data_IF_684454971169
#
_entry.id   IF_684454971169
#
_cell.length_a   1.000
_cell.length_b   1.000
_cell.length_c   1.000
_cell.angle_alpha   90.00
_cell.angle_beta   90.00
_cell.angle_gamma   90.00
#
_symmetry.space_group_name_H-M   'P 1'
#
loop_
_entity.id
_entity.type
_entity.pdbx_description
1 polymer ?
#
# COMPACT_ATOMS: atom_id res chain seq x y z
N UNK A 1 25.56 -89.44 -0.10
CA UNK A 1 24.26 -89.15 -1.33
C UNK A 1 23.21 -88.41 -0.75
N UNK A 2 22.45 -87.15 -1.20
CA UNK A 2 20.89 -86.84 -0.67
C UNK A 2 21.36 -85.04 -0.33
N UNK A 3 20.36 -84.34 -0.73
CA UNK A 3 20.51 -83.71 -2.08
C UNK A 3 20.38 -82.11 -1.92
N UNK A 4 20.81 -81.24 -2.87
CA UNK A 4 20.51 -79.65 -2.67
C UNK A 4 18.86 -79.41 -3.02
N UNK A 5 18.83 -78.60 -1.98
CA UNK A 5 17.59 -77.79 -2.05
C UNK A 5 17.68 -76.01 -1.64
N UNK A 6 17.73 -75.42 -3.35
CA UNK A 6 17.82 -73.80 -2.99
C UNK A 6 16.61 -73.82 -2.67
N UNK A 7 16.32 -72.66 -1.54
CA UNK A 7 15.55 -71.88 -1.23
C UNK A 7 15.51 -70.46 -2.29
N UNK A 8 14.72 -70.26 -2.79
CA UNK A 8 14.54 -68.88 -3.53
C UNK A 8 13.44 -67.81 -2.61
N UNK A 9 14.15 -67.07 -2.22
CA UNK A 9 13.82 -65.90 -1.53
C UNK A 9 13.18 -64.89 -2.12
N UNK A 10 12.13 -64.62 -2.87
CA UNK A 10 11.56 -63.74 -3.21
C UNK A 10 11.37 -62.61 -2.20
N UNK A 11 12.07 -61.43 -2.61
CA UNK A 11 12.32 -60.27 -1.89
C UNK A 11 10.64 -59.22 -2.50
N UNK A 12 9.62 -59.24 -1.59
CA UNK A 12 8.59 -58.52 -2.08
C UNK A 12 9.04 -56.67 -2.09
N UNK A 13 9.31 -56.40 -2.93
CA UNK A 13 10.05 -54.45 -3.00
C UNK A 13 8.19 -53.85 -2.66
N UNK A 14 7.81 -53.68 -1.71
CA UNK A 14 6.73 -52.94 -1.03
C UNK A 14 6.51 -51.79 -1.33
N UNK A 15 5.91 -50.94 -2.68
CA UNK A 15 6.31 -49.48 -3.43
C UNK A 15 5.23 -48.66 -2.00
N UNK A 16 5.94 -48.20 -1.48
CA UNK A 16 5.17 -47.12 -0.74
C UNK A 16 4.60 -45.84 -1.29
N UNK A 17 3.67 -46.33 -1.85
CA UNK A 17 2.92 -45.01 -2.59
C UNK A 17 2.50 -44.22 -1.81
N UNK A 18 3.33 -42.86 -1.79
CA UNK A 18 3.21 -41.70 -1.02
C UNK A 18 1.86 -40.83 -1.09
N UNK A 19 1.52 -40.79 -0.18
CA UNK A 19 0.33 -40.28 -0.44
C UNK A 19 0.52 -39.03 -0.28
N UNK A 20 0.40 -38.41 -1.73
CA UNK A 20 0.30 -36.97 -1.88
C UNK A 20 -0.51 -36.28 -0.87
N UNK A 21 -0.29 -35.71 0.28
CA UNK A 21 -0.60 -34.86 0.30
C UNK A 21 -1.76 -33.68 0.01
N UNK A 22 -2.60 -33.40 -0.63
CA UNK A 22 -3.17 -32.08 -1.33
C UNK A 22 -3.32 -31.49 -0.67
N UNK A 23 -2.25 -30.56 -1.41
CA UNK A 23 -2.02 -28.89 -1.02
C UNK A 23 -3.50 -28.04 -1.09
N UNK A 24 -3.65 -27.94 0.38
CA UNK A 24 -4.94 -27.17 0.44
C UNK A 24 -5.39 -26.25 -0.47
N UNK A 25 -6.30 -26.46 -0.97
CA UNK A 25 -6.54 -24.87 -2.48
C UNK A 25 -6.42 -23.97 -1.86
N UNK A 26 -5.31 -23.07 -3.11
CA UNK A 26 -4.95 -21.61 -2.81
C UNK A 26 -6.45 -20.79 -2.29
N UNK A 27 -5.48 -20.34 -0.99
CA UNK A 27 -6.98 -19.52 0.15
C UNK A 27 -7.75 -19.28 -0.83
N UNK A 28 -8.48 -19.22 -1.05
CA UNK A 28 -9.49 -18.02 -2.17
C UNK A 28 -9.90 -16.88 -1.27
N UNK A 29 -9.73 -15.92 -2.41
CA UNK A 29 -10.52 -14.22 -1.65
C UNK A 29 -11.49 -14.28 -1.02
N UNK A 30 -12.06 -13.77 -0.13
CA UNK A 30 -13.25 -13.70 0.86
C UNK A 30 -13.82 -11.76 1.21
N UNK A 31 -14.86 -11.68 1.05
CA UNK A 31 -15.26 -10.67 1.97
C UNK A 31 -16.26 -10.71 3.27
N UNK A 32 -16.36 -10.09 4.35
CA UNK A 32 -17.01 -10.12 5.46
C UNK A 32 -18.15 -9.13 5.38
N UNK A 33 -19.18 -9.28 4.94
CA UNK A 33 -20.18 -8.11 4.72
C UNK A 33 -20.96 -7.55 5.55
N UNK A 34 -20.81 -6.19 5.79
CA UNK A 34 -21.55 -5.66 7.26
C UNK A 34 -22.71 -4.57 6.93
N UNK A 35 -23.90 -4.37 7.52
CA UNK A 35 -24.65 -2.99 7.25
C UNK A 35 -23.78 -1.59 7.83
N UNK A 36 -24.46 -0.80 7.46
CA UNK A 36 -24.11 0.56 8.17
C UNK A 36 -23.76 0.74 9.51
N UNK A 37 -24.79 0.01 10.23
CA UNK A 37 -24.25 -0.38 11.80
C UNK A 37 -23.01 -0.92 12.40
N UNK A 38 -22.29 -1.43 10.91
CA UNK A 38 -20.80 -2.40 11.35
C UNK A 38 -21.29 -4.02 11.80
N UNK A 39 -22.93 -4.19 11.38
CA UNK A 39 -23.11 -5.47 12.22
C UNK A 39 -23.12 -6.28 10.86
N UNK A 40 -22.81 -7.77 11.13
CA UNK A 40 -22.10 -8.92 10.40
C UNK A 40 -23.64 -9.26 9.56
N UNK A 41 -23.40 -9.68 8.38
CA UNK A 41 -24.31 -9.53 7.26
C UNK A 41 -24.11 -10.86 6.48
N UNK A 42 -22.88 -11.94 6.71
CA UNK A 42 -22.18 -13.15 6.17
C UNK A 42 -21.14 -12.72 5.51
N UNK A 43 -20.62 -13.66 4.19
CA UNK A 43 -19.51 -13.51 3.62
C UNK A 43 -19.61 -14.03 2.25
N UNK A 44 -18.67 -13.36 1.28
CA UNK A 44 -18.47 -13.79 0.02
C UNK A 44 -17.28 -14.36 -0.18
N UNK A 45 -16.72 -15.27 -0.86
CA UNK A 45 -16.11 -16.07 -1.00
C UNK A 45 -15.49 -16.20 -2.64
N UNK A 46 -14.04 -15.79 -3.12
CA UNK A 46 -14.02 -15.39 -4.58
C UNK A 46 -13.11 -17.04 -4.79
N UNK A 47 -13.27 -17.44 -5.99
CA UNK A 47 -12.39 -18.70 -6.17
C UNK A 47 -12.18 -18.55 -7.76
N UNK A 48 -10.93 -18.48 -8.09
CA UNK A 48 -10.56 -18.28 -9.62
C UNK A 48 -10.82 -19.70 -10.08
N UNK A 49 -11.29 -19.91 -11.70
CA UNK A 49 -11.66 -20.99 -12.33
C UNK A 49 -10.90 -21.13 -13.32
N UNK A 50 -10.80 -21.66 -14.42
CA UNK A 50 -10.79 -21.50 -15.97
C UNK A 50 -11.73 -21.28 -16.37
N UNK A 51 -13.02 -20.76 -15.88
CA UNK A 51 -13.99 -20.18 -17.11
C UNK A 51 -14.21 -18.91 -16.51
N UNK A 52 -13.63 -18.62 -15.83
CA UNK A 52 -13.44 -17.12 -14.88
C UNK A 52 -13.64 -17.35 -12.88
N UNK A 53 -13.98 -16.11 -12.74
CA UNK A 53 -13.98 -16.22 -11.18
C UNK A 53 -15.77 -16.99 -10.99
N UNK A 54 -14.97 -17.25 -9.78
CA UNK A 54 -16.72 -18.22 -8.86
C UNK A 54 -16.63 -17.27 -7.62
N UNK A 55 -18.41 -16.47 -7.71
CA UNK A 55 -18.21 -15.92 -6.28
C UNK A 55 -19.33 -17.05 -5.40
N UNK A 56 -18.88 -17.32 -4.17
CA UNK A 56 -19.79 -17.72 -3.60
C UNK A 56 -20.46 -17.09 -2.22
N UNK A 57 -21.61 -16.60 -1.96
CA UNK A 57 -22.66 -15.70 -0.93
C UNK A 57 -23.04 -16.68 -0.23
N UNK A 58 -22.77 -16.22 1.05
CA UNK A 58 -23.50 -17.01 2.48
C UNK A 58 -24.14 -15.63 3.39
N UNK A 59 -25.31 -14.94 3.04
CA UNK A 59 -25.53 -13.56 3.46
C UNK A 59 -26.86 -13.95 4.67
N UNK A 60 -26.83 -13.40 5.55
CA UNK A 60 -28.17 -12.96 6.36
C UNK A 60 -28.78 -11.66 7.13
N UNK A 61 -29.49 -11.88 7.23
CA UNK A 61 -30.54 -10.47 8.06
C UNK A 61 -30.59 -9.14 7.03
N UNK A 62 -30.83 -10.19 6.01
CA UNK A 62 -31.20 -8.83 4.64
C UNK A 62 -32.85 -8.88 4.33
N UNK A 63 -33.82 -7.67 4.30
CA UNK A 63 -34.61 -7.62 3.24
C UNK A 63 -34.64 -9.02 2.74
N UNK A 64 -36.40 -9.57 2.94
CA UNK A 64 -36.54 -10.56 1.80
C UNK A 64 -36.92 -9.64 0.15
N UNK A 65 -36.62 -10.50 -0.60
CA UNK A 65 -36.96 -9.63 -2.46
C UNK A 65 -35.50 -10.21 -3.04
N UNK A 66 -35.89 -9.39 -4.13
CA UNK A 66 -34.37 -9.14 -5.17
C UNK A 66 -33.66 -8.03 -5.03
N UNK A 67 -32.28 -8.06 -4.78
CA UNK A 67 -31.04 -7.19 -4.39
C UNK A 67 -30.23 -7.51 -5.13
N UNK A 68 -29.96 -6.57 -6.28
CA UNK A 68 -29.00 -5.94 -7.07
C UNK A 68 -27.20 -6.28 -6.16
N UNK A 69 -26.41 -6.58 -6.52
CA UNK A 69 -24.89 -6.66 -6.02
C UNK A 69 -23.86 -6.89 -7.36
N UNK A 70 -23.15 -5.88 -6.56
CA UNK A 70 -22.27 -5.35 -7.23
C UNK A 70 -20.58 -5.44 -7.25
N UNK A 71 -19.52 -5.21 -7.73
CA UNK A 71 -17.98 -5.30 -7.46
C UNK A 71 -18.39 -4.20 -7.90
N UNK A 72 -17.71 -3.13 -6.40
CA UNK A 72 -17.24 -1.67 -6.83
C UNK A 72 -15.34 -1.48 -6.45
N UNK A 73 -15.01 -0.11 -7.18
CA UNK A 73 -14.07 -0.04 -7.58
C UNK A 73 -13.39 -0.17 -6.65
N UNK A 74 -13.86 0.58 -5.51
CA UNK A 74 -12.75 0.66 -4.56
C UNK A 74 -13.12 -0.25 -3.15
N UNK A 75 -12.22 -0.77 -2.27
CA UNK A 75 -12.08 -1.62 -1.14
C UNK A 75 -12.45 -0.59 0.18
N UNK A 76 -13.38 -0.17 -0.08
CA UNK A 76 -14.08 0.46 0.89
C UNK A 76 -15.50 0.52 1.51
N UNK A 77 -15.81 0.12 2.73
CA UNK A 77 -17.18 0.30 3.36
C UNK A 77 -17.33 1.55 3.97
N UNK A 78 -17.24 2.37 4.27
CA UNK A 78 -17.02 3.63 4.75
C UNK A 78 -18.24 4.23 4.13
N UNK A 79 -19.29 5.42 4.68
CA UNK A 79 -19.71 6.21 3.79
C UNK A 79 -19.02 7.28 2.83
N UNK A 80 -19.55 7.66 2.11
CA UNK A 80 -18.63 8.48 0.94
C UNK A 80 -19.76 9.44 -0.09
N UNK A 81 -19.62 9.98 -0.89
CA UNK A 81 -20.55 10.84 -1.65
C UNK A 81 -20.92 9.50 -2.92
N UNK A 82 -22.28 9.54 -3.07
CA UNK A 82 -22.25 8.76 -4.32
C UNK A 82 -22.27 9.77 -5.63
N UNK A 83 -21.80 9.30 -6.30
CA UNK A 83 -21.53 10.43 -7.79
C UNK A 83 -23.31 9.99 -8.37
N UNK A 84 -24.19 9.47 -8.27
CA UNK A 84 -25.48 9.29 -9.10
C UNK A 84 -26.67 9.94 -8.15
N UNK A 85 -26.13 10.50 -6.50
CA UNK A 85 -26.93 10.80 -6.13
C UNK A 85 -26.58 12.59 -5.55
N UNK A 86 -25.24 12.69 -5.34
CA UNK A 86 -24.52 13.66 -5.12
C UNK A 86 -24.71 13.96 -3.56
N UNK A 87 -24.44 12.60 -2.75
CA UNK A 87 -24.91 12.86 -1.59
C UNK A 87 -23.64 12.03 -0.94
N UNK A 88 -23.64 12.48 0.61
CA UNK A 88 -23.10 11.04 1.56
C UNK A 88 -23.87 10.05 1.75
N UNK A 89 -23.75 9.22 1.04
CA UNK A 89 -24.74 7.92 1.69
C UNK A 89 -23.92 6.90 2.30
N UNK A 90 -24.20 5.79 3.19
CA UNK A 90 -23.80 4.35 3.61
C UNK A 90 -22.77 3.55 2.08
N UNK A 91 -21.85 3.12 2.81
CA UNK A 91 -20.64 2.86 1.63
C UNK A 91 -20.02 3.96 0.18
N UNK A 92 -20.80 5.12 0.31
CA UNK A 92 -20.76 5.62 -0.86
C UNK A 92 -19.25 5.80 -1.23
N UNK A 93 -18.26 5.31 -0.09
CA UNK A 93 -17.00 5.25 -0.53
C UNK A 93 -15.91 4.30 -1.26
N UNK A 94 -17.29 3.00 -1.67
CA UNK A 94 -17.08 2.36 -2.52
C UNK A 94 -16.82 2.18 -3.61
N UNK A 95 -17.29 3.59 -4.38
CA UNK A 95 -17.37 4.58 -5.51
C UNK A 95 -18.24 3.45 -6.71
N UNK A 96 -17.96 3.94 -8.11
CA UNK A 96 -17.98 3.69 -9.14
C UNK A 96 -18.20 1.70 -9.10
N UNK A 97 -19.01 1.46 -10.06
CA UNK A 97 -18.93 -0.06 -10.32
C UNK A 97 -17.66 -0.04 -10.72
N UNK A 98 -17.26 -1.57 -10.64
CA UNK A 98 -15.57 -1.89 -11.11
C UNK A 98 -15.46 -1.92 -12.39
N UNK A 99 -14.99 -1.34 -13.24
CA UNK A 99 -14.76 -1.28 -14.86
C UNK A 99 -13.64 -1.63 -15.11
N UNK A 100 -13.26 -2.64 -15.47
CA UNK A 100 -11.37 -2.69 -15.49
C UNK A 100 -11.36 -2.76 -17.12
N UNK A 101 -12.42 -2.70 -17.99
CA UNK A 101 -12.38 -2.65 -19.84
C UNK A 101 -12.81 -1.42 -20.18
N UNK A 102 -13.30 -0.02 -18.99
CA UNK A 102 -13.21 0.83 -19.45
C UNK A 102 -14.79 1.28 -20.54
N UNK A 103 -15.97 0.12 -20.20
CA UNK A 103 -16.87 0.12 -20.87
C UNK A 103 -17.71 1.45 -20.40
N UNK A 104 -17.59 1.84 -19.47
CA UNK A 104 -18.61 3.32 -18.81
C UNK A 104 -20.03 3.33 -19.38
N UNK A 105 -20.08 1.89 -18.97
CA UNK A 105 -21.46 1.17 -18.95
C UNK A 105 -22.02 0.32 -18.29
N UNK A 106 -23.22 0.71 -17.04
CA UNK A 106 -24.22 -0.54 -16.77
C UNK A 106 -24.77 -1.25 -17.26
N UNK A 107 -24.99 -2.49 -17.56
CA UNK A 107 -25.53 -3.10 -18.12
C UNK A 107 -26.23 -5.03 -17.52
N UNK A 108 -26.34 -5.73 -18.40
CA UNK A 108 -26.60 -7.00 -18.46
C UNK A 108 -25.32 -7.68 -17.86
N UNK A 109 -24.88 -8.85 -16.91
CA UNK A 109 -23.85 -9.26 -16.34
C UNK A 109 -23.01 -10.25 -17.78
N UNK A 110 -24.51 -10.64 -18.25
CA UNK A 110 -23.64 -12.00 -19.26
C UNK A 110 -23.47 -10.60 -20.83
N UNK A 111 -23.25 -9.62 -20.81
CA UNK A 111 -23.06 -9.15 -21.78
C UNK A 111 -21.34 -9.56 -21.75
N UNK A 112 -20.97 -8.78 -23.17
CA UNK A 112 -19.50 -8.68 -23.13
C UNK A 112 -18.21 -7.42 -22.46
N UNK A 113 -17.31 -7.80 -21.61
CA UNK A 113 -16.90 -7.15 -20.92
C UNK A 113 -16.22 -6.08 -21.40
N UNK A 114 -16.50 -5.25 -22.83
CA UNK A 114 -16.08 -4.13 -23.13
C UNK A 114 -17.78 -3.25 -23.23
N UNK A 115 -18.49 -3.82 -23.32
CA UNK A 115 -19.91 -3.37 -23.23
C UNK A 115 -20.49 -2.63 -22.46
N UNK A 116 -20.02 -3.50 -20.48
CA UNK A 116 -20.80 -3.55 -19.62
C UNK A 116 -19.73 -3.85 -19.04
N UNK A 117 -20.16 -2.63 -17.35
CA UNK A 117 -18.87 -2.81 -16.11
C UNK A 117 -18.80 -4.26 -15.89
N UNK A 118 -17.22 -4.42 -15.27
CA UNK A 118 -16.80 -5.91 -15.07
C UNK A 118 -17.83 -6.26 -14.02
N UNK A 119 -17.73 -5.48 -12.85
CA UNK A 119 -18.47 -5.48 -11.63
C UNK A 119 -20.00 -5.70 -12.03
N UNK A 120 -20.69 -5.77 -12.75
CA UNK A 120 -22.09 -6.08 -12.76
C UNK A 120 -22.23 -7.53 -12.58
N UNK A 121 -23.31 -7.67 -11.51
CA UNK A 121 -23.17 -8.71 -11.70
C UNK A 121 -24.92 -9.73 -10.94
N UNK A 122 -25.34 -10.61 -11.28
CA UNK A 122 -26.62 -11.31 -11.08
C UNK A 122 -27.38 -10.74 -9.61
N UNK A 123 -28.32 -10.36 -9.98
CA UNK A 123 -29.27 -10.52 -8.47
C UNK A 123 -29.74 -11.20 -7.71
N UNK A 124 -29.28 -11.23 -6.44
CA UNK A 124 -29.61 -12.19 -5.34
C UNK A 124 -31.08 -12.27 -5.06
N UNK A 125 -31.19 -13.69 -4.93
CA UNK A 125 -32.41 -13.99 -3.96
C UNK A 125 -32.68 -14.05 -2.73
N UNK A 126 -33.10 -13.55 -1.72
CA UNK A 126 -33.33 -13.53 -0.76
C UNK A 126 -34.31 -13.70 0.21
N UNK A 127 -34.50 -14.30 0.73
CA UNK A 127 -35.76 -15.41 1.38
C UNK A 127 -36.40 -14.94 2.38
N UNK A 128 -37.48 -15.28 2.71
CA UNK A 128 -38.30 -14.84 4.08
C UNK A 128 -37.93 -14.61 5.52
N UNK A 129 -37.11 -15.58 5.95
CA UNK A 129 -36.22 -15.27 6.56
C UNK A 129 -34.55 -14.78 6.41
N UNK A 130 -34.87 -14.19 5.94
CA UNK A 130 -33.24 -12.87 5.88
C UNK A 130 -32.20 -13.84 5.28
N UNK A 131 -32.28 -14.99 4.57
CA UNK A 131 -31.06 -15.49 4.23
C UNK A 131 -30.95 -15.76 2.47
N UNK A 132 -29.80 -15.90 1.81
CA UNK A 132 -29.66 -15.79 0.60
C UNK A 132 -27.98 -16.39 0.96
N UNK A 133 -28.30 -17.19 -0.04
CA UNK A 133 -27.48 -18.67 -0.92
C UNK A 133 -27.15 -18.58 -2.13
N UNK A 134 -25.59 -17.84 -2.79
CA UNK A 134 -25.86 -17.66 -4.22
C UNK A 134 -24.43 -18.25 -4.94
N UNK A 135 -24.33 -19.03 -6.00
CA UNK A 135 -22.99 -19.22 -6.27
C UNK A 135 -23.04 -19.01 -7.51
N UNK A 136 -21.90 -17.79 -8.18
CA UNK A 136 -21.97 -16.67 -9.19
C UNK A 136 -20.96 -16.78 -10.11
N UNK A 137 -21.03 -17.21 -11.36
CA UNK A 137 -19.40 -16.89 -12.16
C UNK A 137 -19.10 -15.91 -13.05
N UNK A 138 -18.47 -14.84 -12.80
CA UNK A 138 -18.19 -13.96 -14.03
C UNK A 138 -17.01 -14.50 -15.01
N UNK A 139 -16.92 -14.25 -16.07
CA UNK A 139 -16.03 -14.21 -16.95
C UNK A 139 -15.21 -13.22 -17.08
N UNK A 140 -15.41 -12.02 -16.53
CA UNK A 140 -15.13 -10.66 -16.73
C UNK A 140 -13.88 -10.30 -15.54
N UNK A 141 -13.82 -10.88 -14.33
CA UNK A 141 -13.17 -11.27 -13.52
C UNK A 141 -12.23 -12.07 -12.91
N UNK A 142 -11.05 -12.04 -11.72
CA UNK A 142 -10.34 -12.49 -11.39
C UNK A 142 -10.20 -12.32 -9.89
N UNK A 143 -9.52 -13.42 -8.94
CA UNK A 143 -9.14 -12.93 -7.62
C UNK A 143 -7.41 -12.70 -8.02
N UNK A 144 -6.85 -12.78 -8.70
CA UNK A 144 -5.72 -12.82 -9.02
C UNK A 144 -4.41 -11.67 -8.56
N UNK A 145 -3.75 -11.45 -7.49
CA UNK A 145 -3.03 -10.19 -7.14
C UNK A 145 -2.15 -9.66 -8.55
N UNK A 146 -2.17 -8.47 -8.94
CA UNK A 146 -1.65 -7.50 -10.11
C UNK A 146 -2.53 -7.78 -11.37
N UNK A 147 -3.89 -8.73 -11.37
CA UNK A 147 -4.21 -8.66 -12.76
C UNK A 147 -5.22 -7.42 -12.67
N UNK A 148 -5.11 -6.82 -14.05
CA UNK A 148 -5.88 -5.98 -14.37
C UNK A 148 -7.86 -5.77 -13.97
N UNK A 149 -8.54 -6.92 -14.22
CA UNK A 149 -9.61 -7.70 -13.59
C UNK A 149 -9.92 -8.14 -12.61
N UNK A 150 -8.48 -7.88 -11.46
CA UNK A 150 -9.09 -8.43 -10.22
C UNK A 150 -9.77 -7.85 -9.38
N UNK A 151 -10.42 -8.14 -8.66
CA UNK A 151 -11.51 -8.06 -7.24
C UNK A 151 -10.42 -8.06 -5.96
N UNK A 152 -9.47 -8.25 -5.86
CA UNK A 152 -8.59 -7.74 -4.54
C UNK A 152 -8.21 -6.48 -4.08
N UNK A 153 -8.68 -5.88 -2.99
CA UNK A 153 -8.76 -4.72 -2.45
C UNK A 153 -10.06 -3.65 -3.30
N UNK A 154 -10.89 -4.66 -3.46
CA UNK A 154 -12.70 -3.64 -3.79
C UNK A 154 -13.06 -4.18 -3.07
N UNK A 155 -14.33 -4.06 -3.24
CA UNK A 155 -15.59 -4.08 -2.72
C UNK A 155 -16.86 -4.79 -3.19
N UNK A 156 -17.16 -6.35 -2.22
CA UNK A 156 -18.55 -6.41 -2.62
C UNK A 156 -19.93 -5.61 -2.22
N UNK A 157 -20.63 -4.93 -2.73
CA UNK A 157 -21.71 -3.91 -1.93
C UNK A 157 -23.21 -4.37 -2.69
N UNK A 158 -24.42 -4.93 -1.81
CA UNK A 158 -25.59 -5.49 -1.69
C UNK A 158 -26.72 -3.97 -1.38
N UNK A 159 -27.30 -3.89 -2.54
CA UNK A 159 -28.57 -2.56 -2.79
C UNK A 159 -29.69 -2.90 -2.11
N UNK A 160 -30.70 -2.28 -1.96
CA UNK A 160 -31.64 -2.29 -1.57
C UNK A 160 -32.88 -3.02 -2.20
N UNK A 161 -32.41 -3.28 -3.78
CA UNK A 161 -33.80 -2.69 -4.66
C UNK A 161 -32.89 -4.08 -5.90
N UNK A 162 -33.66 -4.75 -6.62
CA UNK A 162 -33.00 -5.24 -7.72
C UNK A 162 -32.10 -4.48 -9.22
N UNK A 163 -31.80 -4.78 -9.59
CA UNK A 163 -30.68 -4.50 -10.72
C UNK A 163 -31.49 -4.49 -11.79
N UNK A 164 -32.17 -3.31 -12.77
CA UNK A 164 -33.19 -3.46 -13.92
C UNK A 164 -31.96 -3.81 -15.25
N UNK A 165 -30.28 -3.93 -14.88
CA UNK A 165 -29.63 -3.99 -16.07
C UNK A 165 -29.64 -3.25 -16.80
N UNK A 166 -30.13 -1.99 -16.84
CA UNK A 166 -30.31 -1.14 -17.77
C UNK A 166 -29.82 0.17 -17.55
N UNK A 167 -30.26 0.99 -16.15
CA UNK A 167 -30.21 2.74 -15.91
C UNK A 167 -28.91 2.66 -15.33
N UNK A 168 -28.50 3.43 -15.98
CA UNK A 168 -27.44 3.88 -15.21
C UNK A 168 -27.34 4.73 -14.11
N UNK A 169 -26.81 5.15 -13.18
CA UNK A 169 -24.92 4.17 -12.66
C UNK A 169 -25.45 2.68 -12.23
N UNK A 170 -26.32 2.43 -11.88
CA UNK A 170 -26.52 1.07 -11.12
C UNK A 170 -27.73 0.58 -10.87
N UNK A 171 -28.25 0.66 -12.34
CA UNK A 171 -29.64 -0.59 -12.73
C UNK A 171 -31.10 0.38 -11.60
N UNK A 172 -31.17 1.63 -10.89
CA UNK A 172 -31.91 1.73 -10.25
C UNK A 172 -31.93 0.74 -8.97
N UNK A 173 -31.16 0.48 -8.46
CA UNK A 173 -31.35 -0.63 -7.63
C UNK A 173 -31.11 0.12 -5.91
N UNK A 174 -30.78 1.34 -6.00
CA UNK A 174 -31.20 2.19 -4.74
C UNK A 174 -30.09 2.16 -3.61
N UNK A 175 -30.60 2.50 -2.72
CA UNK A 175 -29.26 2.64 -1.53
C UNK A 175 -28.86 1.27 -0.95
N UNK A 176 -27.45 1.43 -0.62
CA UNK A 176 -26.22 0.55 -0.82
C UNK A 176 -26.43 -0.05 1.32
N UNK A 177 -26.53 -1.70 1.06
CA UNK A 177 -27.47 -2.03 2.49
C UNK A 177 -26.54 -3.25 2.83
N UNK A 178 -25.51 -3.23 2.55
CA UNK A 178 -24.34 -4.23 2.72
C UNK A 178 -23.17 -3.82 2.34
N UNK A 179 -22.06 -3.83 2.52
CA UNK A 179 -20.70 -3.96 1.74
C UNK A 179 -19.63 -4.71 2.04
N UNK A 180 -18.56 -5.54 1.69
CA UNK A 180 -17.62 -6.18 2.41
C UNK A 180 -16.20 -6.07 1.46
N UNK A 181 -14.88 -5.57 2.01
CA UNK A 181 -13.94 -5.74 1.41
C UNK A 181 -13.28 -6.93 0.35
N UNK A 182 -12.67 -7.10 -0.39
CA UNK A 182 -12.79 -8.40 -1.27
C UNK A 182 -10.69 -8.02 -0.74
N UNK A 183 -10.33 -9.72 0.39
CA UNK A 183 -9.28 -9.49 0.61
C UNK A 183 -8.84 -11.35 0.47
N UNK A 184 -7.45 -11.17 0.16
CA UNK A 184 -7.00 -12.79 0.66
C UNK A 184 -6.92 -13.34 1.90
N UNK A 185 -7.55 -14.10 2.47
CA UNK A 185 -7.50 -14.65 3.73
C UNK A 185 -5.98 -15.26 4.39
N UNK A 186 -5.45 -14.65 5.31
CA UNK A 186 -4.19 -13.90 5.45
C UNK A 186 -3.37 -12.93 5.31
N UNK A 187 -3.88 -12.19 4.90
CA UNK A 187 -3.71 -10.58 3.95
C UNK A 187 -4.25 -10.10 4.96
N UNK A 188 -4.80 -10.30 5.91
CA UNK A 188 -5.59 -8.75 7.02
C UNK A 188 -4.94 -8.06 7.53
N UNK A 189 -4.65 -6.78 7.22
CA UNK A 189 -3.33 -6.29 8.45
C UNK A 189 -3.61 -6.56 9.88
N UNK A 190 -2.82 -6.55 10.53
CA UNK A 190 -2.66 -6.87 11.90
C UNK A 190 -2.82 -5.36 12.51
N UNK A 191 -3.09 -4.58 12.26
CA UNK A 191 -3.37 -3.18 12.84
C UNK A 191 -3.84 -2.47 11.58
N UNK A 192 -4.39 -1.67 12.06
CA UNK A 192 -5.05 -0.28 11.25
C UNK A 192 -4.95 0.94 12.11
N UNK A 193 -4.06 1.97 11.58
CA UNK A 193 -4.15 3.74 12.38
C UNK A 193 -5.09 4.30 11.00
N UNK A 194 -6.37 4.71 11.75
CA UNK A 194 -6.97 5.66 10.72
C UNK A 194 -6.70 7.04 11.25
N UNK A 195 -6.73 7.89 10.26
CA UNK A 195 -7.06 9.24 10.68
C UNK A 195 -8.16 10.32 10.57
N UNK A 196 -8.57 11.04 11.64
CA UNK A 196 -9.58 11.58 10.74
C UNK A 196 -9.20 13.27 9.69
N UNK A 197 -10.06 13.49 8.88
CA UNK A 197 -10.27 14.58 8.41
C UNK A 197 -10.30 13.90 6.59
N UNK A 198 -10.43 14.89 5.91
CA UNK A 198 -10.49 14.44 4.20
C UNK A 198 -9.48 14.77 3.49
N UNK A 199 -8.21 15.46 3.62
CA UNK A 199 -7.35 16.27 3.26
C UNK A 199 -5.99 15.51 4.16
N UNK A 200 -6.15 14.82 4.95
CA UNK A 200 -4.43 14.38 5.47
C UNK A 200 -3.43 13.74 4.64
N UNK A 201 -3.77 12.82 3.23
CA UNK A 201 -3.38 12.59 2.87
C UNK A 201 -1.92 12.09 3.76
N UNK A 202 -1.44 11.26 4.13
CA UNK A 202 -0.32 10.77 5.06
C UNK A 202 0.58 10.53 4.26
N UNK A 203 2.14 10.64 4.05
CA UNK A 203 2.98 10.41 2.84
C UNK A 203 3.80 9.67 3.81
N UNK A 204 5.34 10.53 4.87
CA UNK A 204 5.88 10.27 5.36
C UNK A 204 6.23 9.20 6.75
N UNK A 205 7.22 8.51 7.32
CA UNK A 205 6.64 7.72 8.67
C UNK A 205 8.58 7.70 9.41
N UNK A 206 8.23 7.64 10.77
CA UNK A 206 9.12 7.54 11.77
C UNK A 206 8.85 6.99 12.76
N UNK A 207 9.67 6.08 13.37
CA UNK A 207 9.47 5.41 14.53
C UNK A 207 10.44 5.43 15.60
N UNK A 208 9.56 5.79 17.01
CA UNK A 208 10.67 5.90 18.16
C UNK A 208 10.48 4.23 18.21
N UNK A 209 11.81 3.09 18.26
CA UNK A 209 12.06 2.02 18.40
C UNK A 209 12.03 1.88 19.89
N UNK A 210 12.09 2.63 20.61
CA UNK A 210 12.09 2.21 22.17
C UNK A 210 10.67 2.27 22.63
N UNK A 211 10.10 3.18 22.32
CA UNK A 211 8.38 3.08 22.58
C UNK A 211 7.47 2.53 21.70
N UNK A 212 7.77 2.16 19.91
CA UNK A 212 6.66 1.99 19.18
C UNK A 212 6.13 2.65 18.44
N UNK A 213 5.91 4.49 19.23
CA UNK A 213 5.06 5.19 18.48
C UNK A 213 5.63 5.60 17.60
N UNK A 214 5.07 5.34 16.17
CA UNK A 214 4.92 6.17 14.74
C UNK A 214 4.85 7.74 14.98
N UNK A 215 5.50 8.34 13.68
CA UNK A 215 5.32 9.13 13.92
C UNK A 215 5.11 9.80 12.16
N UNK A 216 3.89 10.30 11.69
CA UNK A 216 3.78 10.43 10.60
C UNK A 216 3.18 11.54 9.83
N UNK A 217 3.71 11.66 8.76
CA UNK A 217 3.49 13.59 8.35
C UNK A 217 2.44 13.29 7.30
N UNK A 218 1.87 14.51 6.89
CA UNK A 218 0.80 15.15 5.75
C UNK A 218 1.34 15.77 4.73
N UNK A 219 1.39 15.35 3.37
CA UNK A 219 2.03 15.67 2.38
C UNK A 219 0.92 17.48 1.66
N UNK A 220 -0.42 17.25 2.14
CA UNK A 220 -1.51 18.01 1.89
C UNK A 220 -1.44 19.79 2.95
N UNK A 221 -1.42 19.00 4.28
CA UNK A 221 -1.38 20.46 5.67
C UNK A 221 -0.30 20.01 6.28
N UNK A 222 0.90 19.50 6.27
CA UNK A 222 2.26 19.47 7.01
C UNK A 222 1.80 19.02 8.24
N UNK A 223 0.55 18.23 8.52
CA UNK A 223 0.26 17.58 9.65
C UNK A 223 0.90 16.52 10.59
N UNK A 224 1.65 17.14 11.69
CA UNK A 224 2.54 15.62 12.37
C UNK A 224 1.16 14.92 13.12
N UNK A 225 1.00 13.38 12.90
CA UNK A 225 0.65 12.65 13.76
C UNK A 225 1.11 11.55 14.45
N UNK A 226 0.43 10.92 15.30
CA UNK A 226 1.28 10.31 16.25
C UNK A 226 0.75 8.78 15.82
N UNK A 227 1.19 7.59 15.78
CA UNK A 227 0.27 6.05 15.92
C UNK A 227 0.57 5.81 17.28
N UNK A 228 0.04 5.51 18.12
CA UNK A 228 0.49 4.96 20.03
C UNK A 228 -0.48 3.89 19.38
N UNK A 229 0.82 2.61 20.04
CA UNK A 229 0.82 0.76 19.62
C UNK A 229 -0.54 0.81 20.64
N UNK A 230 -1.42 -0.05 20.12
CA UNK A 230 -3.18 -0.39 20.20
C UNK A 230 -3.84 0.52 20.03
N UNK A 231 -3.97 1.93 19.68
CA UNK A 231 -4.53 2.37 19.41
C UNK A 231 -5.32 2.41 18.03
N UNK A 232 -6.33 1.97 17.55
CA UNK A 232 -6.82 2.11 16.08
C UNK A 232 -7.06 3.88 15.10
N UNK A 233 -6.77 4.62 16.75
CA UNK A 233 -6.83 6.23 15.65
C UNK A 233 -5.51 6.73 15.74
N UNK A 234 -4.78 7.67 14.82
CA UNK A 234 -3.90 8.36 14.84
C UNK A 234 -4.23 9.64 15.72
N UNK A 235 -3.32 9.79 16.55
CA UNK A 235 -3.42 11.46 17.59
C UNK A 235 -2.98 12.63 16.72
N UNK A 236 -3.92 13.60 16.22
CA UNK A 236 -2.79 15.02 15.90
C UNK A 236 -1.62 15.45 16.80
N UNK A 237 -0.46 15.16 16.26
CA UNK A 237 0.65 16.15 17.26
C UNK A 237 0.58 17.29 17.37
N UNK A 238 0.68 18.06 15.94
CA UNK A 238 1.11 19.21 15.37
C UNK A 238 0.04 19.89 14.08
N UNK A 239 -0.57 20.93 14.61
CA UNK A 239 -0.68 21.53 13.19
C UNK A 239 0.36 21.81 12.04
N UNK A 240 0.03 21.51 11.07
CA UNK A 240 0.95 22.51 10.13
C UNK A 240 1.02 23.96 9.87
N UNK A 241 1.91 24.25 8.42
CA UNK A 241 1.45 25.62 8.29
C UNK A 241 2.68 26.42 8.50
N UNK A 242 3.57 25.71 9.49
CA UNK A 242 4.69 26.70 9.85
C UNK A 242 5.73 26.50 9.34
N UNK A 243 6.50 27.45 8.97
CA UNK A 243 7.98 26.90 8.00
C UNK A 243 7.99 25.96 7.85
N UNK A 244 8.74 25.05 6.54
CA UNK A 244 8.96 23.90 6.20
C UNK A 244 7.92 22.84 6.56
N UNK A 245 6.39 23.10 7.04
CA UNK A 245 5.59 22.13 7.54
C UNK A 245 4.62 23.14 6.62
N UNK A 246 4.98 23.35 5.38
CA UNK A 246 3.45 23.36 4.29
C UNK A 246 2.93 22.06 4.09
N UNK A 247 4.16 21.11 3.92
CA UNK A 247 4.07 19.80 4.02
C UNK A 247 4.85 19.31 4.47
N UNK A 248 4.67 17.66 5.34
CA UNK A 248 5.50 17.01 5.73
C UNK A 248 5.74 16.09 5.35
N UNK A 249 6.51 15.25 4.06
CA UNK A 249 7.06 14.64 3.14
C UNK A 249 8.01 13.01 4.35
N UNK A 250 9.01 12.96 3.86
CA UNK A 250 9.68 12.26 5.00
C UNK A 250 10.40 12.82 5.86
N UNK A 251 10.33 11.62 7.05
CA UNK A 251 10.20 11.96 8.41
C UNK A 251 11.71 10.61 8.85
N UNK A 252 12.40 11.17 9.55
CA UNK A 252 13.48 10.84 10.34
C UNK A 252 13.12 11.13 11.99
N UNK A 253 13.40 10.00 12.97
CA UNK A 253 13.35 10.56 14.25
C UNK A 253 15.15 10.58 14.71
N UNK A 254 15.56 11.10 15.12
CA UNK A 254 17.12 11.03 15.78
C UNK A 254 16.81 10.58 17.20
N UNK A 255 18.01 10.15 17.78
CA UNK A 255 18.09 9.82 19.30
C UNK A 255 17.70 10.92 20.48
N UNK A 256 17.85 11.95 19.90
CA UNK A 256 17.67 13.56 21.04
C UNK A 256 16.30 13.38 20.85
N UNK A 257 15.24 13.09 19.74
CA UNK A 257 13.65 13.20 20.26
C UNK A 257 13.51 14.20 19.15
N UNK A 258 13.94 14.38 18.17
CA UNK A 258 13.91 15.29 17.33
C UNK A 258 13.47 14.84 15.83
N UNK A 259 12.60 14.86 15.39
CA UNK A 259 11.34 14.68 13.78
C UNK A 259 12.44 15.53 13.20
N UNK A 260 12.87 14.87 11.75
CA UNK A 260 13.12 15.76 10.71
C UNK A 260 12.54 15.80 9.59
N UNK A 261 11.98 16.25 8.94
CA UNK A 261 11.02 16.31 8.16
C UNK A 261 11.46 17.22 6.73
N UNK A 262 11.11 16.58 5.78
CA UNK A 262 11.37 17.14 4.71
C UNK A 262 9.86 17.90 3.85
N UNK A 263 10.42 19.06 3.56
CA UNK A 263 9.02 20.27 3.23
C UNK A 263 8.63 19.90 1.93
N UNK A 264 9.05 18.99 1.03
CA UNK A 264 8.49 18.73 -0.38
C UNK A 264 9.24 20.31 -1.21
N UNK A 265 8.05 21.15 -1.96
CA UNK A 265 7.91 21.77 -2.64
C UNK A 265 8.50 23.14 -1.83
N UNK A 266 8.55 23.18 -0.42
CA UNK A 266 9.13 24.42 0.02
C UNK A 266 10.44 25.04 0.41
N UNK A 267 11.06 23.82 -0.34
CA UNK A 267 12.67 23.74 -0.36
C UNK A 267 13.25 23.55 1.47
N UNK A 268 12.48 23.07 2.09
CA UNK A 268 13.10 23.46 3.79
C UNK A 268 12.92 22.53 4.48
N UNK A 269 14.09 21.83 5.35
CA UNK A 269 14.08 20.78 6.16
C UNK A 269 13.75 21.14 7.51
N UNK A 270 12.66 20.97 8.33
CA UNK A 270 12.37 20.85 9.65
C UNK A 270 12.88 20.19 10.41
N UNK A 271 13.80 20.96 11.54
CA UNK A 271 13.76 19.98 12.45
C UNK A 271 12.79 19.75 14.02
N UNK A 272 11.75 19.38 14.40
CA UNK A 272 10.82 19.40 15.28
C UNK A 272 10.93 18.34 16.34
N UNK A 273 10.75 18.87 17.76
CA UNK A 273 10.79 18.18 18.98
C UNK A 273 9.60 17.35 18.76
N UNK A 274 9.92 15.95 18.70
CA UNK A 274 9.09 14.96 18.74
C UNK A 274 7.45 15.01 19.96
N UNK A 275 8.16 15.46 20.84
CA UNK A 275 7.33 15.40 22.43
C UNK A 275 6.30 16.44 22.46
N UNK A 276 6.19 17.61 21.66
CA UNK A 276 5.64 18.94 21.45
C UNK A 276 4.87 18.95 20.43
N UNK A 277 5.88 18.86 19.45
CA UNK A 277 5.42 18.88 17.77
C UNK A 277 6.16 20.41 17.49
N UNK A 278 7.10 20.92 17.76
CA UNK A 278 7.49 22.46 18.16
C UNK A 278 8.39 22.47 17.30
N UNK A 279 8.36 23.30 16.43
CA UNK A 279 9.35 23.56 15.33
C UNK A 279 10.62 23.91 16.09
N UNK A 280 12.01 22.96 15.86
CA UNK A 280 12.99 23.50 16.43
C UNK A 280 13.97 24.50 15.68
N UNK A 281 14.41 24.01 14.43
CA UNK A 281 15.02 24.52 13.72
C UNK A 281 14.17 24.58 11.94
N UNK A 282 14.19 25.41 11.22
CA UNK A 282 14.33 25.24 9.23
C UNK A 282 15.45 25.66 8.97
N UNK A 283 15.97 24.75 8.05
CA UNK A 283 16.87 24.99 6.71
C UNK A 283 16.54 24.69 5.17
N UNK A 284 17.12 26.29 5.11
CA UNK A 284 16.52 26.17 3.48
C UNK A 284 17.12 25.57 2.88
N UNK A 285 17.44 24.80 1.41
CA UNK A 285 17.99 24.83 0.50
C UNK A 285 18.81 25.73 0.07
N UNK A 286 19.73 25.75 -0.39
CA UNK A 286 20.61 27.10 -0.99
C UNK A 286 19.95 27.15 -2.82
N UNK A 287 20.18 28.74 -2.52
CA UNK A 287 19.78 29.42 -3.88
C UNK A 287 19.87 28.36 -5.03
N UNK A 288 18.69 28.85 -6.47
CA UNK A 288 18.74 27.58 -7.33
C UNK A 288 17.28 27.53 -7.92
N UNK A 289 17.25 26.49 -9.09
CA UNK A 289 16.07 26.06 -9.65
C UNK A 289 14.72 25.75 -8.58
N UNK A 290 13.98 25.30 -9.23
CA UNK A 290 12.80 24.54 -8.25
C UNK A 290 13.62 23.39 -7.38
N UNK A 291 13.21 23.30 -6.31
CA UNK A 291 13.51 21.92 -5.69
C UNK A 291 12.27 21.82 -5.11
N UNK A 292 12.64 19.64 -4.88
CA UNK A 292 11.20 19.29 -3.94
C UNK A 292 12.25 18.22 -3.15
N UNK A 293 12.21 18.92 -1.71
CA UNK A 293 13.06 17.90 -0.77
C UNK A 293 11.81 16.44 -0.30
N UNK A 294 12.16 15.50 -0.59
CA UNK A 294 11.37 14.09 -0.76
C UNK A 294 11.46 13.23 0.74
N UNK A 295 12.65 12.75 0.60
CA UNK A 295 12.96 11.84 1.55
C UNK A 295 13.88 11.95 2.44
N UNK A 296 14.37 11.47 3.71
CA UNK A 296 15.30 12.07 4.86
C UNK A 296 15.79 10.96 5.04
N UNK A 297 17.65 10.38 5.47
CA UNK A 297 18.41 9.27 6.49
C UNK A 297 18.66 10.39 7.52
N UNK A 298 18.65 9.76 8.78
CA UNK A 298 20.03 9.71 9.46
C UNK A 298 20.86 8.82 9.32
N UNK A 299 22.31 9.26 8.92
CA UNK A 299 23.45 8.23 9.05
C UNK A 299 24.75 8.37 10.35
N UNK A 300 25.20 7.60 9.85
CA UNK A 300 26.35 7.05 11.65
C UNK A 300 27.39 7.84 11.37
N UNK A 301 27.65 8.42 10.31
CA UNK A 301 28.54 10.11 9.81
C UNK A 301 28.10 10.80 10.55
N UNK A 302 27.04 11.24 11.64
CA UNK A 302 26.75 12.17 12.30
C UNK A 302 25.89 13.11 11.02
N UNK A 303 25.36 12.98 9.34
CA UNK A 303 24.64 13.76 8.76
C UNK A 303 23.53 12.94 8.63
N UNK A 304 22.32 14.29 8.44
CA UNK A 304 21.33 13.76 8.04
C UNK A 304 21.28 13.83 6.34
N UNK A 305 21.19 13.45 5.30
CA UNK A 305 21.27 13.17 4.05
C UNK A 305 19.76 13.45 3.29
N UNK A 306 19.12 14.12 2.81
CA UNK A 306 18.01 14.74 1.73
C UNK A 306 17.96 14.51 0.82
N UNK A 307 17.28 13.75 -0.14
CA UNK A 307 16.84 13.35 -1.22
C UNK A 307 16.03 14.68 -1.91
N UNK A 308 16.37 15.68 -3.19
CA UNK A 308 15.68 16.25 -3.96
C UNK A 308 15.43 15.66 -5.38
N UNK A 309 13.80 15.55 -5.08
CA UNK A 309 13.44 14.79 -6.87
C UNK A 309 13.27 15.61 -7.86
N UNK A 310 13.59 16.67 -7.52
CA UNK A 310 13.52 17.56 -8.73
C UNK A 310 14.68 18.37 -8.77
N UNK A 311 15.80 18.81 -8.16
CA UNK A 311 17.20 19.16 -8.60
C UNK A 311 18.36 17.84 -8.63
N UNK A 312 18.97 17.38 -9.11
CA UNK A 312 20.09 16.44 -9.30
C UNK A 312 21.18 16.61 -8.31
N UNK A 313 20.83 16.70 -6.42
CA UNK A 313 21.80 17.31 -5.40
C UNK A 313 21.07 16.71 -4.69
N UNK A 314 22.09 15.81 -3.78
CA UNK A 314 21.84 15.12 -2.20
C UNK A 314 22.29 16.12 -1.63
N UNK A 315 21.37 16.38 -0.34
CA UNK A 315 21.90 17.32 0.33
C UNK A 315 22.13 16.63 1.42
N UNK A 316 22.69 17.68 2.80
CA UNK A 316 23.06 16.92 4.29
C UNK A 316 22.92 18.51 4.83
N UNK A 317 23.15 17.82 6.33
CA UNK A 317 22.90 18.60 7.31
C UNK A 317 23.13 17.65 9.05
N UNK A 318 24.44 18.43 9.15
CA UNK A 318 24.82 17.82 10.69
C UNK A 318 23.20 17.40 11.46
N UNK A 319 23.09 16.09 11.80
CA UNK A 319 22.22 15.73 12.86
C UNK A 319 22.78 15.47 14.40
N UNK A 320 24.43 15.09 14.32
CA UNK A 320 24.87 14.91 15.70
C UNK A 320 25.45 16.27 16.65
N UNK A 321 24.66 16.32 17.51
CA UNK A 321 25.25 17.61 18.34
C UNK A 321 23.91 18.92 17.95
N UNK A 322 23.81 19.78 17.96
CA UNK A 322 23.63 20.95 18.38
C UNK A 322 22.28 21.16 16.87
N UNK A 323 21.51 21.91 16.95
CA UNK A 323 20.43 21.99 15.83
C UNK A 323 21.32 22.66 14.48
N UNK A 324 21.10 22.38 13.53
CA UNK A 324 22.21 22.72 12.37
C UNK A 324 21.65 24.02 12.34
N UNK A 325 22.59 24.91 11.64
CA UNK A 325 22.21 26.32 10.81
C UNK A 325 21.93 26.28 9.25
N UNK A 326 22.52 25.40 8.38
CA UNK A 326 22.77 25.54 7.25
C UNK A 326 22.04 23.84 6.38
N UNK A 327 21.54 23.73 5.49
CA UNK A 327 21.40 22.58 4.21
C UNK A 327 22.53 22.59 3.52
N UNK A 328 23.04 21.69 3.32
CA UNK A 328 24.40 21.66 2.72
C UNK A 328 24.04 20.95 1.41
N UNK A 329 24.48 21.87 -0.41
CA UNK A 329 24.16 21.21 -1.34
C UNK A 329 25.72 20.05 -1.51
N UNK A 330 26.00 18.80 -0.97
CA UNK A 330 26.84 17.87 -0.88
C UNK A 330 27.43 17.67 -1.77
N UNK A 331 26.35 17.20 -2.77
CA UNK A 331 26.45 15.58 -3.89
C UNK A 331 25.55 16.35 -4.98
N UNK A 332 26.27 16.62 -6.13
CA UNK A 332 25.91 17.23 -7.42
C UNK A 332 26.05 16.07 -7.95
N UNK A 333 24.39 15.37 -8.02
CA UNK A 333 24.01 14.37 -8.93
C UNK A 333 24.02 13.89 -10.55
N UNK A 334 24.51 15.61 -10.68
CA UNK A 334 24.28 15.88 -12.42
C UNK A 334 25.45 15.48 -12.98
N UNK A 335 26.68 15.38 -12.18
CA UNK A 335 28.15 14.96 -11.76
C UNK A 335 28.31 13.45 -12.27
N UNK A 336 27.15 12.63 -11.38
CA UNK A 336 27.06 10.99 -10.83
C UNK A 336 27.28 10.38 -12.50
N UNK A 337 27.34 9.17 -12.35
CA UNK A 337 26.04 8.57 -13.51
C UNK A 337 24.50 8.42 -13.10
N UNK A 338 23.93 9.14 -12.33
CA UNK A 338 22.49 9.38 -12.12
C UNK A 338 21.85 9.98 -13.43
N UNK A 339 20.96 9.73 -13.97
CA UNK A 339 20.37 10.73 -14.56
C UNK A 339 18.72 11.25 -14.32
N UNK A 340 18.57 12.58 -14.35
CA UNK A 340 17.42 12.89 -13.63
C UNK A 340 16.51 12.72 -15.33
N UNK A 341 15.21 12.63 -15.11
CA UNK A 341 14.23 12.91 -16.14
C UNK A 341 13.36 13.97 -15.70
N UNK A 342 13.21 14.99 -16.77
CA UNK A 342 12.47 16.08 -16.16
C UNK A 342 10.82 16.03 -16.22
N UNK A 343 10.18 15.08 -16.28
CA UNK A 343 8.85 14.96 -16.82
C UNK A 343 8.11 14.20 -14.85
N UNK A 344 8.92 14.02 -14.29
CA UNK A 344 9.10 12.71 -13.55
C UNK A 344 9.57 13.47 -11.93
N UNK A 345 9.17 12.81 -10.64
CA UNK A 345 9.91 12.48 -9.85
C UNK A 345 11.46 11.89 -9.94
N UNK A 346 12.51 12.25 -9.02
CA UNK A 346 13.89 11.24 -9.57
C UNK A 346 14.18 10.69 -8.17
N UNK A 347 15.20 11.16 -7.54
CA UNK A 347 15.49 10.44 -6.48
C UNK A 347 14.93 10.64 -5.41
N UNK A 348 14.36 9.40 -4.44
CA UNK A 348 13.24 9.75 -3.55
C UNK A 348 13.33 9.07 -2.60
N UNK A 349 13.19 7.88 -2.14
CA UNK A 349 13.81 7.13 -1.13
C UNK A 349 14.51 6.59 -1.05
N UNK A 350 15.35 7.11 0.64
CA UNK A 350 16.97 7.42 1.12
C UNK A 350 16.88 6.40 1.90
N UNK A 351 17.52 5.45 2.10
CA UNK A 351 18.63 4.58 3.62
C UNK A 351 19.97 4.68 3.96
N UNK A 352 20.16 4.31 4.97
CA UNK A 352 21.82 4.26 5.37
C UNK A 352 21.86 2.54 5.41
N UNK A 353 23.11 2.14 5.90
CA UNK A 353 23.59 0.81 5.81
C UNK A 353 23.68 0.37 7.20
N UNK A 354 23.53 -0.51 7.44
CA UNK A 354 23.68 -0.50 9.35
C UNK A 354 24.94 -0.33 10.03
N UNK A 355 26.32 -0.31 8.80
CA UNK A 355 27.96 -1.05 8.87
C UNK A 355 27.69 0.86 8.67
N UNK A 356 26.80 1.89 8.01
CA UNK A 356 27.60 3.09 8.14
C UNK A 356 28.51 3.65 6.82
N UNK A 357 28.23 1.99 6.47
CA UNK A 357 29.05 2.76 5.07
C UNK A 357 28.25 2.96 3.50
N UNK A 358 27.18 2.92 3.84
CA UNK A 358 26.54 3.15 2.26
C UNK A 358 25.23 3.97 2.60
N UNK A 359 25.32 5.21 1.63
CA UNK A 359 23.37 5.19 1.63
C UNK A 359 22.55 4.68 0.20
N UNK A 360 21.50 4.14 0.33
CA UNK A 360 20.60 3.15 -0.31
C UNK A 360 19.35 4.15 -1.14
N UNK A 361 19.60 4.76 -2.46
CA UNK A 361 18.41 5.32 -2.93
C UNK A 361 17.75 5.00 -4.00
N UNK A 362 16.05 5.23 -4.07
CA UNK A 362 15.94 4.40 -5.30
C UNK A 362 15.62 5.82 -5.97
N UNK A 363 15.17 5.94 -7.66
CA UNK A 363 14.67 7.07 -8.30
C UNK A 363 14.06 6.55 -8.82
N UNK A 364 12.74 7.19 -8.44
CA UNK A 364 11.17 7.11 -8.85
C UNK A 364 11.09 6.59 -10.62
N UNK A 365 11.30 7.46 -10.92
CA UNK A 365 11.21 7.84 -12.73
C UNK A 365 11.49 6.88 -13.38
N UNK A 366 12.79 5.84 -12.87
CA UNK A 366 13.88 5.10 -13.90
C UNK A 366 13.33 3.67 -12.84
N UNK A 367 13.24 3.66 -11.73
CA UNK A 367 13.29 2.04 -10.95
C UNK A 367 14.55 1.90 -10.45
N UNK A 368 15.75 2.49 -11.08
CA UNK A 368 17.04 2.62 -10.84
C UNK A 368 17.33 2.21 -8.96
N UNK A 369 18.15 1.50 -8.63
CA UNK A 369 18.58 1.57 -7.55
C UNK A 369 19.95 1.95 -7.19
N UNK A 370 20.95 3.03 -6.08
CA UNK A 370 21.49 3.71 -6.28
C UNK A 370 22.08 3.60 -4.90
N UNK A 371 23.85 2.84 -4.97
CA UNK A 371 24.79 3.50 -3.90
C UNK A 371 25.43 4.65 -3.92
N UNK A 372 25.61 5.01 -2.77
CA UNK A 372 26.17 6.01 -2.29
C UNK A 372 27.06 6.10 -1.51
N UNK A 373 28.33 6.47 -1.48
CA UNK A 373 29.43 6.33 -0.61
C UNK A 373 29.38 7.89 0.25
N UNK A 374 29.13 8.29 1.52
CA UNK A 374 29.34 9.52 2.09
C UNK A 374 30.59 9.63 1.77
N UNK A 375 31.81 8.82 2.01
CA UNK A 375 33.07 9.30 2.47
C UNK A 375 34.08 10.09 0.77
N UNK A 376 33.15 9.10 0.03
CA UNK A 376 34.27 9.43 -0.85
C UNK A 376 33.32 10.05 -2.38
N UNK A 377 31.64 10.34 -1.80
CA UNK A 377 30.68 10.38 -3.07
C UNK A 377 30.72 9.53 -4.39
N UNK A 378 31.36 8.55 -4.05
CA UNK A 378 30.76 8.03 -5.52
C UNK A 378 29.25 7.11 -5.08
N UNK A 379 29.35 7.03 -6.81
CA UNK A 379 27.68 6.56 -6.99
C UNK A 379 27.58 5.68 -7.99
N UNK A 380 27.36 4.58 -7.71
CA UNK A 380 27.07 3.34 -8.36
C UNK A 380 25.70 2.90 -8.27
N UNK A 381 25.23 2.43 -9.58
CA UNK A 381 24.09 1.67 -9.99
C UNK A 381 24.02 0.14 -8.99
N UNK A 382 22.90 0.01 -8.42
CA UNK A 382 22.92 -1.47 -7.92
C UNK A 382 22.09 -2.51 -8.78
N UNK A 383 22.33 -3.05 -9.65
CA UNK A 383 21.71 -3.98 -10.74
C UNK A 383 20.63 -4.53 -9.68
N UNK A 384 19.59 -4.83 -10.58
CA UNK A 384 18.37 -5.72 -9.34
C UNK A 384 17.69 -6.41 -10.66
N UNK A 385 17.95 -7.99 -10.35
CA UNK A 385 17.57 -8.90 -10.98
C UNK A 385 16.06 -9.39 -10.65
N UNK A 386 15.46 -9.66 -11.14
CA UNK A 386 14.04 -10.29 -11.17
C UNK A 386 12.36 -8.97 -11.06
N UNK A 387 12.98 -7.68 -12.03
CA UNK A 387 12.07 -7.30 -12.53
C UNK A 387 12.04 -5.67 -12.06
N UNK A 388 11.92 -5.16 -12.59
CA UNK A 388 11.36 -3.26 -12.30
C UNK A 388 10.76 -3.14 -11.05
N UNK A 389 11.79 -1.89 -10.23
CA UNK A 389 11.14 -1.25 -9.41
C UNK A 389 10.64 0.52 -9.74
N UNK A 390 10.15 0.54 -10.95
CA UNK A 390 9.44 1.64 -11.21
C UNK A 390 8.57 2.16 -10.81
N UNK A 391 8.30 3.71 -10.36
CA UNK A 391 7.83 3.95 -9.50
C UNK A 391 7.76 3.95 -7.65
N UNK A 392 9.30 3.29 -7.75
CA UNK A 392 9.97 3.23 -6.30
C UNK A 392 9.83 4.31 -5.48
N UNK A 393 9.17 4.44 -4.12
CA UNK A 393 9.09 5.40 -3.37
C UNK A 393 9.65 5.05 -1.73
N UNK A 394 9.00 5.24 -0.69
CA UNK A 394 9.42 4.81 0.47
C UNK A 394 10.48 3.34 0.41
N UNK A 395 11.49 3.97 1.25
CA UNK A 395 12.26 2.36 1.37
C UNK A 395 12.58 2.10 2.99
N UNK A 396 12.72 0.92 3.33
CA UNK A 396 13.14 0.47 4.30
C UNK A 396 14.07 -0.87 4.62
N UNK A 397 15.17 -0.90 4.83
CA UNK A 397 16.12 -1.80 5.11
C UNK A 397 16.49 -2.18 6.40
N UNK A 398 16.46 -3.35 6.32
CA UNK A 398 16.59 -4.18 7.91
C UNK A 398 17.75 -5.34 7.25
N UNK A 399 18.83 -5.31 8.37
CA UNK A 399 19.73 -6.07 7.77
C UNK A 399 20.36 -6.25 6.16
N UNK A 400 19.93 -7.53 5.33
CA UNK A 400 20.03 -7.04 3.65
C UNK A 400 18.75 -7.05 2.73
N UNK A 401 18.26 -6.75 3.84
CA UNK A 401 16.46 -7.19 2.97
C UNK A 401 16.26 -5.95 2.92
N UNK A 402 15.88 -5.36 1.84
CA UNK A 402 15.39 -3.77 1.62
C UNK A 402 14.20 -3.84 1.05
N UNK A 403 13.09 -3.38 1.58
CA UNK A 403 12.12 -3.42 1.08
C UNK A 403 11.36 -2.02 0.50
N UNK A 404 10.97 -2.15 -0.40
CA UNK A 404 10.64 -0.70 -1.34
C UNK A 404 8.88 -0.59 -1.70
N UNK A 405 8.27 0.71 -1.15
CA UNK A 405 7.15 0.80 -1.81
C UNK A 405 6.73 1.03 -3.22
N UNK A 406 5.86 0.69 -3.97
CA UNK A 406 5.42 0.87 -5.07
C UNK A 406 4.20 1.75 -5.31
N UNK A 407 4.29 3.07 -5.34
CA UNK A 407 3.22 3.64 -5.40
C UNK A 407 1.77 2.83 -6.03
N UNK A 408 2.23 3.13 -7.49
CA UNK A 408 1.45 3.28 -8.69
C UNK A 408 1.07 2.00 -8.77
N UNK A 409 1.65 0.97 -8.70
CA UNK A 409 1.47 -0.70 -8.27
C UNK A 409 0.92 -0.84 -7.37
N UNK A 410 0.70 -0.37 -6.28
CA UNK A 410 -0.13 -0.54 -4.85
C UNK A 410 0.58 -2.15 -4.28
N UNK A 411 1.78 -1.95 -4.34
CA UNK A 411 2.70 -3.14 -3.67
C UNK A 411 3.79 -3.28 -3.04
N UNK A 412 4.46 -4.16 -2.38
CA UNK A 412 5.76 -4.16 -1.77
C UNK A 412 6.70 -4.81 -2.22
N UNK A 413 7.79 -4.91 -2.57
CA UNK A 413 8.75 -5.32 -3.13
C UNK A 413 9.82 -5.58 -2.25
N UNK A 414 10.39 -6.71 -1.67
CA UNK A 414 11.38 -7.26 -1.12
C UNK A 414 12.70 -7.47 -1.66
N UNK A 415 13.53 -7.24 -1.63
CA UNK A 415 15.27 -7.65 -2.14
C UNK A 415 15.78 -7.64 -1.47
N UNK A 416 16.53 -8.44 -1.63
CA UNK A 416 17.99 -9.40 -0.60
C UNK A 416 18.92 -9.38 -1.74
N UNK A 417 19.47 -8.00 -0.70
CA UNK A 417 21.08 -7.67 -1.16
C UNK A 417 22.37 -8.32 -0.71
N UNK A 418 23.30 -8.40 -1.66
CA UNK A 418 24.61 -9.20 -1.76
C UNK A 418 25.16 -8.40 -0.16
N UNK A 419 26.33 -8.84 0.41
CA UNK A 419 27.12 -8.43 1.55
C UNK A 419 27.88 -7.19 1.25
N UNK A 420 27.98 -6.90 -0.18
CA UNK A 420 28.90 -5.34 -0.66
C UNK A 420 27.51 -4.44 -0.70
N UNK A 421 26.53 -4.19 -0.84
CA UNK A 421 25.32 -4.01 -1.62
C UNK A 421 25.21 -3.20 -2.96
N UNK A 422 26.08 -3.84 -3.58
CA UNK A 422 26.65 -3.70 -5.67
C UNK A 422 25.36 -4.78 -6.05
N UNK A 423 24.72 -5.63 -5.70
CA UNK A 423 23.40 -6.35 -6.64
C UNK A 423 21.98 -6.47 -5.34
N UNK A 424 20.93 -6.24 -6.21
CA UNK A 424 20.24 -6.70 -5.33
C UNK A 424 19.47 -8.25 -6.46
N UNK A 425 18.47 -8.67 -5.78
CA UNK A 425 17.28 -9.71 -6.42
C UNK A 425 16.20 -9.30 -5.91
N UNK A 426 15.21 -9.34 -6.57
CA UNK A 426 13.92 -9.31 -5.97
C UNK A 426 13.18 -10.61 -5.44
N UNK A 427 13.47 -10.82 -4.13
CA UNK A 427 12.92 -12.42 -3.44
C UNK A 427 11.37 -12.47 -3.28
N UNK A 428 10.23 -11.36 -2.96
CA UNK A 428 9.19 -10.86 -3.11
C UNK A 428 8.26 -9.66 -3.66
N UNK A 429 7.20 -9.99 -4.12
CA UNK A 429 6.13 -8.94 -4.54
C UNK A 429 4.89 -9.53 -3.47
N UNK A 430 4.61 -8.48 -3.14
CA UNK A 430 3.43 -8.34 -1.83
C UNK A 430 2.05 -7.40 -2.33
N UNK A 431 1.13 -8.60 -2.87
CA UNK A 431 0.21 -7.25 -3.44
C UNK A 431 -1.14 -7.79 -3.09
N UNK A 432 -2.53 -7.17 -3.10
CA UNK A 432 -3.53 -7.49 -2.70
C UNK A 432 -3.74 -7.21 -0.95
N UNK A 433 -3.09 -6.57 -0.31
CA UNK A 433 -3.45 -6.14 0.95
C UNK A 433 -4.26 -4.60 0.58
N UNK A 434 -5.08 -3.98 1.56
CA UNK A 434 -5.38 -2.91 1.32
C UNK A 434 -4.73 -1.94 1.61
N UNK A 435 -3.66 -2.05 -0.03
CA UNK A 435 -3.00 -0.78 0.07
C UNK A 435 -3.44 0.68 -0.80
N UNK A 436 -3.77 1.07 -0.10
CA UNK A 436 -4.15 2.39 -1.15
C UNK A 436 -2.74 3.85 -1.87
N UNK A 437 -2.45 3.59 -2.59
CA UNK A 437 -1.35 4.05 -3.20
C UNK A 437 -0.55 4.51 -2.12
N UNK A 438 0.02 3.66 -1.74
CA UNK A 438 0.73 3.29 -0.92
C UNK A 438 2.01 4.06 -0.32
N UNK A 439 3.07 5.09 0.17
CA UNK A 439 4.20 6.25 -0.30
C UNK A 439 5.17 5.79 0.73
N UNK A 440 4.91 5.01 1.77
CA UNK A 440 6.22 4.75 2.33
C UNK A 440 5.95 3.19 3.44
N UNK A 441 7.08 3.50 4.28
CA UNK A 441 7.18 1.78 5.42
C UNK A 441 7.60 2.12 6.29
N UNK A 442 7.39 1.82 7.58
CA UNK A 442 8.59 1.16 8.78
C UNK A 442 8.29 0.17 9.27
N UNK A 443 9.41 0.07 10.18
CA UNK A 443 9.53 -1.10 10.87
C UNK A 443 7.99 -1.29 12.01
N UNK A 444 7.53 -1.96 12.49
CA UNK A 444 6.18 -2.46 12.69
C UNK A 444 6.56 -2.98 14.52
N UNK A 445 5.68 -3.40 15.09
CA UNK A 445 5.97 -4.21 16.14
C UNK A 445 6.68 -5.66 15.79
N UNK A 446 7.28 -6.48 16.43
CA UNK A 446 8.03 -7.58 15.90
C UNK A 446 8.35 -8.10 14.71
N UNK A 447 7.88 -8.62 13.80
CA UNK A 447 8.36 -8.92 12.55
C UNK A 447 7.30 -8.44 11.79
N UNK A 448 6.47 -7.11 12.39
CA UNK A 448 5.40 -6.39 11.68
C UNK A 448 5.88 -4.97 10.78
N UNK A 449 5.13 -4.74 9.63
CA UNK A 449 5.67 -3.60 8.77
C UNK A 449 4.42 -2.58 9.03
N UNK A 450 4.46 -1.40 9.38
CA UNK A 450 3.96 -0.30 8.81
C UNK A 450 3.82 0.56 7.76
N UNK A 451 2.92 0.69 6.96
CA UNK A 451 2.91 1.00 5.63
C UNK A 451 1.67 2.01 5.96
N UNK A 452 2.35 3.31 5.03
CA UNK A 452 1.68 4.43 4.80
C UNK A 452 0.66 4.11 4.03
N UNK A 453 -0.69 4.22 3.33
CA UNK A 453 -1.31 4.49 2.65
C UNK A 453 -1.98 6.38 1.97
N UNK A 454 -1.01 6.71 1.44
CA UNK A 454 -0.79 8.50 1.26
C UNK A 454 -1.51 9.07 -0.03
N UNK A 455 -2.34 7.79 -0.79
CA UNK A 455 -3.51 8.46 -2.19
C UNK A 455 -3.05 9.72 -2.81
N UNK A 456 -1.52 9.77 -2.65
CA UNK A 456 -1.42 11.14 -3.60
C UNK A 456 -1.80 11.14 -4.61
N UNK A 457 -1.99 10.22 -5.87
CA UNK A 457 -2.61 10.47 -7.25
C UNK A 457 -4.42 11.01 -7.06
N UNK A 458 -4.83 10.79 -6.11
CA UNK A 458 -5.78 11.90 -5.53
C UNK A 458 -6.12 12.87 -4.75
N UNK A 459 -4.92 13.12 -3.76
CA UNK A 459 -4.42 14.93 -3.79
C UNK A 459 -4.89 15.76 -5.39
N UNK A 460 -4.37 14.96 -6.82
CA UNK A 460 -4.18 15.84 -7.97
C UNK A 460 -5.96 15.57 -8.61
N UNK A 461 -6.50 14.61 -7.81
CA UNK A 461 -7.78 14.02 -8.63
C UNK A 461 -8.79 13.73 -7.55
N UNK A 462 -9.29 14.43 -6.36
CA UNK A 462 -10.44 13.96 -5.67
C UNK A 462 -11.38 13.39 -6.09
N UNK A 463 -11.96 12.84 -5.17
CA UNK A 463 -12.44 12.93 -3.87
C UNK A 463 -11.03 11.82 -2.94
N UNK A 464 -10.65 11.61 -2.07
CA UNK A 464 -9.58 10.58 -1.63
C UNK A 464 -10.56 9.43 -1.03
N UNK A 465 -10.39 8.71 -0.73
CA UNK A 465 -10.78 7.36 0.09
C UNK A 465 -10.88 7.49 1.88
N UNK A 466 -11.78 7.12 2.21
CA UNK A 466 -11.38 7.77 3.54
C UNK A 466 -12.04 6.40 4.42
N UNK A 467 -11.49 6.09 5.30
CA UNK A 467 -10.76 6.73 6.19
C UNK A 467 -9.30 6.73 5.49
N UNK A 468 -8.04 7.87 5.52
CA UNK A 468 -6.35 7.32 5.78
C UNK A 468 -6.34 6.46 6.51
N UNK A 469 -5.47 5.26 6.44
CA UNK A 469 -4.71 5.09 7.36
C UNK A 469 -3.41 4.58 7.52
N UNK A 470 -2.58 3.98 7.91
CA UNK A 470 -1.39 3.42 8.16
C UNK A 470 -2.05 1.99 8.47
N UNK A 471 -1.54 0.78 7.70
CA UNK A 471 -1.76 -0.55 8.50
C UNK A 471 -0.79 -0.70 8.92
N UNK A 472 -0.62 -2.45 9.47
CA UNK A 472 0.40 -3.22 10.08
C UNK A 472 0.05 -4.36 9.16
N UNK A 473 1.26 -4.61 8.30
CA UNK A 473 0.89 -6.37 7.90
C UNK A 473 2.46 -7.07 8.19
N UNK A 474 1.77 -8.32 8.67
CA UNK A 474 3.02 -9.11 8.21
C UNK A 474 3.98 -9.10 7.74
N UNK A 475 5.66 -9.36 7.85
CA UNK A 475 6.46 -9.62 7.29
C UNK A 475 6.25 -10.25 5.62
N UNK A 476 6.34 -10.02 4.70
CA UNK A 476 6.15 -11.04 3.35
C UNK A 476 7.64 -11.76 3.72
#
# INVERSE_FOLDING_TARGET
>A
MKQHHHAHTLAALLMLVGSATAQPPASAASATLVDSAGLAKGTARFTDTPQGLQIDLDLQGLPPGQHAVHVHRHGECAPGPDPAENKVVPFGAAGPHFDPTQSRNHGDPSAPADQVHGGDLPNLAVGPDGRARLTLRSAKLTARPGDKTSVLGRSLVVHERPDDYRSDPAGNAGPRIACGVIDLPGRTPLARHTFDGANVFPEGIAVDEKTGVAYVGSSSEGHLYKLVPGRAKAELLALGGSPGREAALGLKLDAQGRLWVAGGASGKLAVVDAATGRTQAVLDTPSGPQTFLNDVVLAADGFAYVTDSARPVLFRAAHAGPLPRQLEAWLDLGATPVRYRGDAPNLNGIVATSDGRWLLAVQTSTGQLWRIDPRSREVREIPVDGGSLLHGDGLLLQGRSLFVVRNVESELVRLELDEGYTRARVAQRTTGLPFKHPTTLAAGRGAGLLVVNGQLERQKNPPPLLPFDVIEVGRP
#
